data_IF_005654608535
#
_entry.id   IF_005654608535
#
_cell.length_a   1.000
_cell.length_b   1.000
_cell.length_c   1.000
_cell.angle_alpha   90.00
_cell.angle_beta   90.00
_cell.angle_gamma   90.00
#
_symmetry.space_group_name_H-M   'P 1'
#
loop_
_entity.id
_entity.type
_entity.pdbx_description
1 polymer ?
#
# COMPACT_ATOMS: atom_id res chain seq x y z
N UNK A 1 19.53 -23.95 -5.44
CA UNK A 1 18.90 -22.75 -6.52
C UNK A 1 17.93 -21.79 -5.99
N UNK A 2 17.43 -21.63 -4.91
CA UNK A 2 16.83 -20.82 -4.73
C UNK A 2 17.28 -19.81 -4.21
N UNK A 3 18.41 -20.02 -3.12
CA UNK A 3 19.44 -18.56 -2.73
C UNK A 3 19.79 -17.56 -3.47
N UNK A 4 20.22 -17.97 -4.58
CA UNK A 4 20.73 -16.80 -5.49
C UNK A 4 20.23 -16.00 -5.77
N UNK A 5 19.05 -16.24 -6.41
CA UNK A 5 18.00 -15.64 -6.57
C UNK A 5 17.34 -14.88 -5.44
N UNK A 6 16.98 -14.98 -4.08
CA UNK A 6 17.09 -13.76 -3.26
C UNK A 6 18.06 -12.80 -2.59
N UNK A 7 19.35 -13.84 -3.02
CA UNK A 7 20.32 -12.83 -2.72
C UNK A 7 20.46 -11.87 -4.30
N UNK A 8 20.58 -11.68 -5.33
CA UNK A 8 20.34 -10.89 -6.44
C UNK A 8 19.14 -10.21 -6.17
N UNK A 9 17.92 -10.72 -5.99
CA UNK A 9 16.67 -9.46 -5.61
C UNK A 9 16.59 -8.61 -4.45
N UNK A 10 18.00 -9.10 -3.43
CA UNK A 10 18.31 -8.18 -2.64
C UNK A 10 19.09 -6.79 -2.95
N UNK A 11 20.32 -7.64 -3.56
CA UNK A 11 21.03 -6.54 -3.94
C UNK A 11 19.92 -5.28 -4.94
N UNK A 12 19.52 -5.85 -5.87
CA UNK A 12 18.54 -4.92 -6.61
C UNK A 12 17.79 -3.93 -5.60
N UNK A 13 17.15 -4.74 -4.54
CA UNK A 13 15.93 -4.11 -3.87
C UNK A 13 17.18 -2.52 -3.42
N UNK A 14 18.44 -3.23 -2.42
CA UNK A 14 19.52 -2.28 -2.14
C UNK A 14 19.82 -1.22 -2.90
N UNK A 15 20.14 -1.45 -4.28
CA UNK A 15 20.76 -0.28 -5.32
C UNK A 15 19.66 0.23 -5.55
N UNK A 16 18.23 0.02 -5.58
CA UNK A 16 16.84 0.54 -5.80
C UNK A 16 16.71 1.86 -5.14
N UNK A 17 16.58 1.43 -3.53
CA UNK A 17 16.47 2.25 -2.59
C UNK A 17 17.91 3.44 -2.49
N UNK A 18 18.69 3.39 -2.52
CA UNK A 18 19.94 3.82 -2.99
C UNK A 18 19.80 5.17 -4.38
N UNK A 19 19.29 4.39 -5.44
CA UNK A 19 19.01 5.43 -5.86
C UNK A 19 17.85 6.37 -5.89
N UNK A 20 16.89 6.17 -5.57
CA UNK A 20 15.88 7.16 -4.75
C UNK A 20 16.20 7.58 -3.13
N UNK A 21 17.10 7.19 -2.46
CA UNK A 21 17.47 8.25 -1.78
C UNK A 21 17.06 7.98 -0.34
N UNK A 22 16.39 6.34 0.10
CA UNK A 22 15.38 5.83 0.76
C UNK A 22 14.19 6.83 0.27
N UNK A 23 13.29 6.43 -0.14
CA UNK A 23 12.05 7.86 -0.39
C UNK A 23 11.51 6.57 -1.54
N UNK A 24 10.27 6.11 -1.15
CA UNK A 24 9.13 5.38 -1.72
C UNK A 24 8.23 6.71 -2.20
N UNK A 25 7.68 6.57 -3.78
CA UNK A 25 6.69 7.45 -4.29
C UNK A 25 5.91 6.77 -4.71
N UNK A 26 4.36 6.56 -4.67
CA UNK A 26 3.51 6.02 -5.76
C UNK A 26 2.60 6.97 -5.64
N UNK A 27 1.81 7.52 -7.44
CA UNK A 27 1.06 7.62 -7.84
C UNK A 27 -0.34 7.09 -8.27
N UNK A 28 -1.55 6.74 -7.91
CA UNK A 28 -3.00 6.21 -7.89
C UNK A 28 -3.74 6.73 -8.63
N UNK A 29 -4.12 6.49 -9.86
CA UNK A 29 -5.25 7.36 -10.53
C UNK A 29 -5.84 6.06 -11.29
N UNK A 30 -5.89 5.06 -11.12
CA UNK A 30 -6.75 3.97 -12.02
C UNK A 30 -7.26 3.65 -10.43
N UNK A 31 -8.65 2.82 -11.37
CA UNK A 31 -9.63 1.65 -10.73
C UNK A 31 -10.72 2.57 -9.52
N UNK A 32 -11.18 2.35 -8.83
CA UNK A 32 -12.15 3.17 -7.72
C UNK A 32 -11.97 2.46 -6.28
N UNK A 33 -12.24 3.72 -5.37
CA UNK A 33 -12.35 3.05 -3.48
C UNK A 33 -13.86 2.41 -3.70
N UNK A 34 -14.21 1.21 -3.63
CA UNK A 34 -15.52 0.44 -2.94
C UNK A 34 -15.80 -0.02 -2.09
N UNK A 35 -17.35 0.34 -1.53
CA UNK A 35 -17.52 0.02 -0.02
C UNK A 35 -16.86 -1.52 0.35
N UNK A 36 -16.12 -2.08 1.18
CA UNK A 36 -16.11 -3.49 1.53
C UNK A 36 -17.41 -3.48 2.86
N UNK A 37 -17.37 -2.60 3.61
CA UNK A 37 -18.64 -2.34 4.68
C UNK A 37 -19.16 -0.77 4.25
N UNK A 38 -20.25 -0.21 5.26
CA UNK A 38 -20.61 1.04 5.11
C UNK A 38 -19.83 2.14 5.71
N UNK A 39 -18.61 1.86 6.40
CA UNK A 39 -17.75 2.45 6.74
C UNK A 39 -16.19 2.29 6.30
N UNK A 40 -15.96 1.44 5.74
CA UNK A 40 -15.11 0.68 4.94
C UNK A 40 -14.76 0.69 2.88
N UNK A 41 -13.75 1.49 2.77
CA UNK A 41 -13.53 1.35 1.30
C UNK A 41 -12.51 0.79 0.95
N UNK A 42 -12.35 0.05 0.27
CA UNK A 42 -11.02 -0.34 -0.43
C UNK A 42 -10.78 -0.38 -1.97
N UNK A 43 -9.58 0.19 -2.38
CA UNK A 43 -9.25 -0.42 -3.64
C UNK A 43 -8.35 -1.33 -3.68
N UNK A 44 -8.83 -2.30 -5.07
CA UNK A 44 -7.69 -3.94 -4.88
C UNK A 44 -7.54 -3.78 -6.45
N UNK A 45 -6.22 -3.80 -6.88
CA UNK A 45 -5.65 -3.38 -7.75
C UNK A 45 -4.44 -4.14 -8.80
N UNK A 46 -3.78 -4.86 -9.11
CA UNK A 46 -2.68 -5.26 -10.00
C UNK A 46 -1.84 -5.70 -8.67
N UNK A 47 -2.13 -5.94 -7.22
CA UNK A 47 -1.35 -6.19 -6.26
C UNK A 47 -1.00 -5.13 -5.16
N UNK A 48 -1.97 -3.80 -5.28
CA UNK A 48 -2.18 -2.96 -4.46
C UNK A 48 -3.22 -3.29 -3.95
N UNK A 49 -3.13 -3.08 -2.28
CA UNK A 49 -4.61 -3.12 -1.35
C UNK A 49 -4.78 -2.13 -0.24
N UNK A 50 -5.66 -1.03 -0.72
CA UNK A 50 -6.07 0.48 0.23
C UNK A 50 -7.32 0.11 0.78
N UNK A 51 -7.00 0.35 2.23
CA UNK A 51 -8.54 0.26 2.92
C UNK A 51 -8.46 1.75 3.57
N UNK A 52 -9.63 2.30 3.52
CA UNK A 52 -9.78 3.90 3.82
C UNK A 52 -11.13 3.84 4.74
N UNK A 53 -11.00 4.10 6.28
CA UNK A 53 -11.97 3.84 6.76
C UNK A 53 -12.31 5.08 7.62
N UNK A 54 -14.39 5.53 7.88
CA UNK A 54 -14.84 6.45 8.12
C UNK A 54 -15.42 5.86 9.34
N UNK A 55 -15.53 6.98 10.23
CA UNK A 55 -16.39 6.76 11.28
C UNK A 55 -17.82 6.33 11.31
N UNK A 56 -18.39 6.99 10.50
CA UNK A 56 -19.56 6.84 9.97
C UNK A 56 -19.87 6.70 8.92
N UNK A 57 -21.13 5.63 8.36
CA UNK A 57 -21.41 5.71 6.66
C UNK A 57 -21.42 6.61 6.73
N UNK A 58 -20.81 6.64 4.79
CA UNK A 58 -20.65 7.98 3.83
C UNK A 58 -22.64 7.98 3.25
N UNK A 59 -22.92 8.99 3.20
CA UNK A 59 -24.12 8.80 1.76
C UNK A 59 -24.21 9.80 0.92
N UNK A 60 -24.54 8.88 -0.02
CA UNK A 60 -24.12 9.56 -1.25
C UNK A 60 -24.67 11.05 -1.93
N UNK A 61 -25.35 11.59 -0.86
CA UNK A 61 -26.43 12.43 -1.56
C UNK A 61 -25.68 13.99 -0.32
N UNK A 62 -25.09 13.21 0.64
CA UNK A 62 -24.73 14.50 1.57
C UNK A 62 -23.17 14.31 2.21
N UNK A 63 -22.51 13.64 1.28
CA UNK A 63 -21.29 13.77 1.40
C UNK A 63 -19.95 14.85 1.05
N UNK A 64 -19.40 15.45 1.53
CA UNK A 64 -18.47 16.61 0.87
C UNK A 64 -17.50 16.42 1.58
N UNK A 65 -16.46 17.22 0.99
CA UNK A 65 -15.45 17.15 1.47
C UNK A 65 -14.77 17.01 2.97
N UNK A 66 -15.70 18.51 3.67
CA UNK A 66 -15.49 18.68 5.17
C UNK A 66 -16.00 17.53 6.16
N UNK A 67 -17.18 16.65 5.43
CA UNK A 67 -17.49 15.24 5.99
C UNK A 67 -16.74 14.53 6.15
N UNK A 68 -16.00 14.23 4.91
CA UNK A 68 -15.15 12.77 4.67
C UNK A 68 -13.90 13.33 5.97
N UNK A 69 -13.05 14.75 5.82
CA UNK A 69 -12.30 14.58 6.76
C UNK A 69 -12.91 14.59 7.72
N UNK A 70 -13.68 15.19 8.54
CA UNK A 70 -14.38 14.80 9.88
C UNK A 70 -14.95 13.68 9.91
N UNK A 71 -15.02 12.47 9.29
CA UNK A 71 -14.89 11.35 9.41
C UNK A 71 -14.16 10.61 9.68
N UNK A 72 -13.17 10.78 8.45
CA UNK A 72 -11.79 10.26 8.48
C UNK A 72 -11.28 9.79 9.57
N UNK A 73 -11.06 8.01 9.99
CA UNK A 73 -10.95 7.19 10.90
C UNK A 73 -9.41 6.72 10.82
N UNK A 74 -9.31 5.90 9.84
CA UNK A 74 -7.49 5.31 9.16
C UNK A 74 -7.55 4.72 7.93
N UNK A 75 -6.42 4.55 7.21
CA UNK A 75 -5.74 4.48 6.05
C UNK A 75 -5.08 2.69 6.75
N UNK A 76 -5.31 1.81 5.92
CA UNK A 76 -4.30 0.86 5.42
C UNK A 76 -4.22 0.44 4.20
N UNK A 77 -2.38 0.20 4.18
CA UNK A 77 -1.50 0.03 2.81
C UNK A 77 -1.36 -1.43 3.02
N UNK A 78 -1.35 -1.74 2.03
CA UNK A 78 -1.03 -3.47 1.78
C UNK A 78 -0.05 -3.57 0.46
N UNK A 79 0.67 -4.11 0.51
CA UNK A 79 1.39 -4.28 -1.14
C UNK A 79 1.54 -3.66 -2.19
N UNK A 80 1.91 -2.27 -1.75
CA UNK A 80 1.81 -1.46 -2.43
C UNK A 80 3.46 -1.58 -3.14
N UNK A 81 3.52 -1.74 -5.07
CA UNK A 81 4.22 -1.83 -5.76
C UNK A 81 5.61 -1.51 -5.56
N UNK A 82 6.70 -1.73 -6.04
CA UNK A 82 7.98 -0.75 -5.88
C UNK A 82 8.22 -0.64 -7.43
N UNK A 83 7.82 0.86 -8.07
CA UNK A 83 7.91 1.26 -9.58
C UNK A 83 9.41 0.78 -9.46
N UNK A 84 9.57 0.49 -10.85
CA UNK A 84 10.98 0.41 -11.71
C UNK A 84 11.94 -0.56 -11.00
N UNK A 85 10.97 -1.50 -10.43
CA UNK A 85 11.78 -2.68 -9.33
C UNK A 85 11.78 -3.53 -10.74
N UNK A 86 12.87 -4.28 -11.35
CA UNK A 86 12.41 -5.71 -11.76
C UNK A 86 12.40 -6.82 -10.73
N UNK A 87 11.03 -7.17 -10.58
CA UNK A 87 11.20 -8.51 -9.52
C UNK A 87 10.73 -9.83 -10.80
N UNK A 88 11.06 -10.75 -10.49
CA UNK A 88 11.01 -11.94 -11.30
C UNK A 88 9.04 -12.39 -10.46
N UNK A 89 8.39 -12.89 -11.43
CA UNK A 89 7.46 -13.13 -11.68
C UNK A 89 6.57 -14.01 -10.68
N UNK A 90 7.36 -14.68 -10.01
CA UNK A 90 7.23 -15.81 -8.92
C UNK A 90 7.55 -15.08 -7.53
N UNK A 91 7.81 -14.09 -7.69
CA UNK A 91 8.36 -13.19 -6.34
C UNK A 91 7.61 -11.87 -6.00
N UNK A 92 6.93 -11.79 -4.95
CA UNK A 92 6.43 -10.48 -4.87
C UNK A 92 7.00 -9.36 -3.76
N UNK A 93 7.44 -8.44 -3.85
CA UNK A 93 7.79 -7.20 -3.05
C UNK A 93 7.25 -6.12 -3.17
N UNK A 94 6.97 -5.64 -1.70
CA UNK A 94 6.06 -4.43 -0.86
C UNK A 94 6.99 -4.04 -0.08
N UNK A 95 6.98 -2.90 0.39
CA UNK A 95 7.44 -2.22 1.46
C UNK A 95 6.26 -2.07 2.57
N UNK A 96 6.94 -2.47 3.83
CA UNK A 96 6.19 -2.68 4.85
C UNK A 96 5.71 -0.69 5.73
N UNK A 97 4.59 -1.03 6.24
CA UNK A 97 4.37 0.11 7.50
C UNK A 97 4.59 -0.46 8.87
N UNK A 98 5.07 0.10 9.72
CA UNK A 98 5.42 0.01 11.20
C UNK A 98 3.82 -0.44 11.85
N UNK A 99 2.91 0.02 11.15
CA UNK A 99 1.66 -0.18 12.07
C UNK A 99 0.93 -0.64 10.60
N UNK A 100 -0.35 -1.83 11.04
CA UNK A 100 -1.38 -1.95 10.13
C UNK A 100 -2.13 -0.65 9.87
N UNK A 101 -2.66 -0.12 10.31
CA UNK A 101 -3.34 0.85 9.84
C UNK A 101 -2.83 1.88 10.70
N UNK A 102 -3.73 3.64 10.31
CA UNK A 102 -3.26 4.95 10.82
C UNK A 102 -3.59 5.99 10.23
N UNK A 103 -3.66 6.77 10.73
CA UNK A 103 -4.54 8.39 10.01
C UNK A 103 -3.32 9.37 10.29
N UNK A 104 -2.73 9.74 11.35
CA UNK A 104 -1.14 10.55 10.91
C UNK A 104 -0.46 10.50 9.46
N UNK A 105 -0.72 11.51 8.99
CA UNK A 105 0.45 12.01 7.56
C UNK A 105 -0.99 12.16 6.82
N UNK A 106 -2.08 11.40 7.00
CA UNK A 106 -3.05 11.16 5.73
C UNK A 106 -3.53 13.02 5.93
N UNK A 107 -4.15 12.95 4.38
CA UNK A 107 -4.87 14.42 3.85
C UNK A 107 -5.67 14.30 2.90
N UNK A 108 -6.52 14.73 3.26
CA UNK A 108 -7.96 14.61 2.29
C UNK A 108 -7.80 15.67 1.28
N UNK A 109 -7.30 16.07 0.78
CA UNK A 109 -6.74 17.03 -0.22
C UNK A 109 -8.06 17.76 -0.86
N UNK A 110 -9.13 16.96 -1.78
CA UNK A 110 -10.28 17.46 -2.48
C UNK A 110 -11.19 15.78 -2.39
N UNK A 111 -12.60 16.69 -3.04
CA UNK A 111 -13.69 16.24 -2.98
C UNK A 111 -14.38 16.36 -3.96
N UNK A 112 -14.35 16.04 -5.57
CA UNK A 112 -15.15 17.01 -6.56
C UNK A 112 -15.47 15.77 -7.63
N UNK A 113 -16.65 15.72 -7.94
CA UNK A 113 -17.52 14.72 -9.21
C UNK A 113 -17.01 13.07 -8.55
N UNK A 114 -17.79 12.87 -7.53
CA UNK A 114 -16.96 11.77 -6.71
C UNK A 114 -16.22 11.16 -6.74
N UNK A 115 -14.60 12.31 -7.00
CA UNK A 115 -13.54 11.59 -6.85
C UNK A 115 -12.86 12.11 -5.62
N UNK A 116 -12.23 11.17 -4.97
CA UNK A 116 -11.13 11.79 -3.81
C UNK A 116 -9.92 11.91 -4.10
N UNK A 117 -9.28 12.77 -3.59
CA UNK A 117 -7.56 12.78 -3.73
C UNK A 117 -7.41 13.14 -1.74
N UNK A 118 -6.33 12.07 -2.14
CA UNK A 118 -5.63 12.25 -0.96
C UNK A 118 -4.22 11.87 -0.92
N UNK A 119 -3.71 12.68 -0.29
CA UNK A 119 -1.82 12.22 -0.46
C UNK A 119 -1.59 11.68 1.42
N UNK A 120 -0.62 11.17 1.28
CA UNK A 120 -0.30 10.12 2.57
C UNK A 120 1.66 10.25 2.56
N UNK A 121 1.67 10.75 3.38
CA UNK A 121 2.78 10.85 4.34
C UNK A 121 3.16 9.43 5.30
N UNK A 122 3.96 8.85 5.13
CA UNK A 122 4.02 7.78 6.19
C UNK A 122 5.81 7.46 6.27
N UNK A 123 6.21 6.21 6.92
CA UNK A 123 7.25 5.88 6.72
C UNK A 123 7.47 4.05 6.20
N UNK A 124 8.15 3.78 6.07
CA UNK A 124 8.25 1.94 5.46
C UNK A 124 9.48 1.67 6.61
N UNK A 125 9.38 0.82 7.55
CA UNK A 125 10.55 0.14 8.12
C UNK A 125 11.37 -0.89 7.29
N UNK A 126 10.67 -1.67 6.16
CA UNK A 126 11.49 -2.62 5.28
C UNK A 126 11.05 -2.60 4.01
N UNK A 127 11.86 -3.32 3.13
CA UNK A 127 10.99 -3.93 1.79
C UNK A 127 11.22 -5.40 1.88
N UNK A 128 9.72 -5.92 1.89
CA UNK A 128 9.63 -7.34 2.23
C UNK A 128 9.52 -8.22 0.85
N UNK A 129 10.27 -9.43 1.02
CA UNK A 129 10.21 -9.91 -0.48
C UNK A 129 9.91 -11.67 -0.09
N UNK A 130 9.20 -12.44 -0.47
CA UNK A 130 8.58 -13.63 -0.92
C UNK A 130 8.71 -13.99 -1.67
N UNK A 131 8.64 -15.37 -2.28
CA UNK A 131 7.81 -16.47 -3.64
C UNK A 131 6.56 -16.42 -3.19
N UNK A 132 5.38 -16.54 -4.15
CA UNK A 132 4.39 -16.69 -4.10
C UNK A 132 3.98 -18.25 -3.86
N UNK A 133 3.36 -18.25 -2.67
CA UNK A 133 3.15 -19.83 -2.39
C UNK A 133 1.32 -20.01 -2.76
N UNK A 134 1.03 -20.98 -3.69
CA UNK A 134 -0.61 -20.84 -3.44
C UNK A 134 -0.92 -21.26 -1.92
N UNK A 135 -0.53 -22.11 -1.20
CA UNK A 135 -0.81 -22.44 0.48
C UNK A 135 0.72 -22.72 1.38
N UNK A 136 0.67 -21.33 2.06
CA UNK A 136 1.60 -21.07 2.54
C UNK A 136 0.86 -22.41 4.27
N UNK A 137 2.53 -23.30 4.20
CA UNK A 137 1.99 -24.37 5.44
C UNK A 137 2.16 -23.43 6.64
N UNK A 138 0.81 -23.49 7.51
CA UNK A 138 0.58 -22.76 8.65
C UNK A 138 1.92 -23.36 10.15
N UNK A 139 2.56 -22.70 10.54
CA UNK A 139 3.43 -22.97 11.49
C UNK A 139 4.57 -23.55 11.46
N UNK A 140 4.86 -23.55 9.57
CA UNK A 140 6.47 -24.25 9.42
C UNK A 140 7.42 -22.88 9.09
N UNK A 141 8.74 -23.08 9.18
CA UNK A 141 9.23 -21.83 8.73
C UNK A 141 9.42 -21.85 7.16
N UNK A 142 9.65 -20.82 6.66
CA UNK A 142 10.11 -20.49 5.49
C UNK A 142 11.31 -21.14 4.65
N UNK A 143 11.25 -21.92 3.79
CA UNK A 143 12.60 -22.24 3.60
C UNK A 143 13.73 -21.38 2.76
N UNK A 144 14.86 -21.80 2.96
CA UNK A 144 15.73 -20.54 2.83
C UNK A 144 15.68 -20.52 1.48
N UNK A 145 15.97 -19.14 1.12
CA UNK A 145 16.18 -18.23 0.07
C UNK A 145 14.88 -18.27 -0.62
N UNK A 146 13.70 -18.34 -0.01
CA UNK A 146 12.02 -18.27 -0.50
C UNK A 146 11.65 -16.75 0.23
N UNK A 147 12.22 -15.84 1.00
CA UNK A 147 11.71 -15.06 1.89
C UNK A 147 13.50 -14.13 1.82
N UNK A 148 13.44 -12.57 1.86
CA UNK A 148 14.20 -11.76 2.25
C UNK A 148 13.77 -10.48 3.07
N UNK A 149 14.16 -9.53 3.81
CA UNK A 149 13.81 -8.52 4.48
C UNK A 149 14.98 -7.28 4.17
N UNK A 150 14.95 -6.37 3.65
CA UNK A 150 15.67 -4.98 3.65
C UNK A 150 15.11 -4.35 4.52
N UNK A 151 15.85 -3.85 5.26
CA UNK A 151 15.91 -2.99 6.69
C UNK A 151 16.28 -1.67 6.68
N UNK A 152 15.13 -0.69 6.54
CA UNK A 152 16.09 0.57 6.20
C UNK A 152 14.74 1.44 6.45
N UNK A 153 15.38 2.41 7.05
CA UNK A 153 13.76 3.87 7.19
C UNK A 153 13.79 4.47 5.68
N UNK A 154 12.53 3.98 5.49
CA UNK A 154 12.32 4.61 4.15
C UNK A 154 10.99 5.85 3.98
N UNK A 155 11.04 7.28 3.78
CA UNK A 155 10.16 8.16 3.32
C UNK A 155 9.05 7.90 2.50
N UNK A 156 8.00 7.71 2.98
CA UNK A 156 7.09 7.46 1.51
C UNK A 156 5.82 8.41 1.52
N UNK A 157 5.52 8.50 0.05
CA UNK A 157 4.79 9.50 -0.07
C UNK A 157 3.66 9.04 -1.32
N UNK A 158 2.12 8.76 -0.80
CA UNK A 158 1.10 8.52 -2.22
C UNK A 158 0.49 9.12 -1.84
N UNK A 159 0.27 9.62 -3.28
CA UNK A 159 -1.21 10.06 -3.91
C UNK A 159 -2.13 9.34 -5.01
N UNK A 160 -3.50 9.75 -3.83
CA UNK A 160 -4.42 8.84 -4.40
C UNK A 160 -5.66 9.86 -5.27
N UNK A 161 -5.70 9.73 -6.36
CA UNK A 161 -7.47 10.30 -6.98
C UNK A 161 -7.96 9.14 -7.54
N UNK A 162 -9.18 8.74 -6.95
CA UNK A 162 -9.98 7.98 -7.52
C UNK A 162 -11.18 7.97 -7.27
N UNK A 163 -12.35 7.94 -8.41
CA UNK A 163 -13.70 7.72 -7.39
C UNK A 163 -13.80 6.92 -6.47
N UNK A 164 -14.70 7.44 -5.54
CA UNK A 164 -15.19 6.97 -3.91
C UNK A 164 -16.87 6.44 -4.79
N UNK A 165 -17.31 5.15 -4.75
CA UNK A 165 -18.44 4.64 -4.95
C UNK A 165 -19.07 4.22 -3.81
N UNK A 166 -20.43 5.44 -3.72
CA UNK A 166 -21.43 5.28 -2.20
C UNK A 166 -22.59 4.64 -2.88
N UNK A 167 -23.02 3.38 -2.00
CA UNK A 167 -24.09 3.12 -2.04
C UNK A 167 -25.13 2.83 -1.51
#
# INVERSE_FOLDING_TARGET
MSTTVANDLEKKIVNWLDAHGNRFELDIYEGSLRPLTPTIYTHSSSGTSISIGFKNPLQQDTVDLEELRRNFSFIALDRLPLADLDVPSNWQVYPQTPVSSFDEGVHIDAYENNRLRMTISTRFFAIYGSQKQEHPIMDKAADEGTYLQVRRDIEGVIKLDLPLVIE
#
